data_IF_927127005377
#
_entry.id   IF_927127005377
#
_cell.length_a   1.000
_cell.length_b   1.000
_cell.length_c   1.000
_cell.angle_alpha   90.00
_cell.angle_beta   90.00
_cell.angle_gamma   90.00
#
_symmetry.space_group_name_H-M   'P 1'
#
loop_
_entity.id
_entity.type
_entity.pdbx_description
1 polymer ?
#
# COMPACT_ATOMS: atom_id res chain seq x y z
N UNK A 1 22.63 22.29 -36.76
CA UNK A 1 21.42 22.11 -35.69
C UNK A 1 22.27 20.77 -34.68
N UNK A 2 22.60 20.83 -34.14
CA UNK A 2 23.23 19.80 -32.96
C UNK A 2 22.02 19.07 -32.22
N UNK A 3 22.28 17.51 -32.50
CA UNK A 3 21.16 16.88 -31.95
C UNK A 3 22.17 16.31 -31.12
N UNK A 4 21.22 16.01 -29.51
CA UNK A 4 22.06 15.99 -28.20
C UNK A 4 20.82 14.32 -27.92
N UNK A 5 21.73 13.14 -28.43
CA UNK A 5 20.94 11.87 -27.99
C UNK A 5 21.42 11.84 -26.32
N UNK A 6 19.86 11.84 -25.69
CA UNK A 6 20.12 10.95 -24.66
C UNK A 6 20.18 9.58 -24.74
N UNK A 7 21.73 9.37 -23.71
CA UNK A 7 21.84 7.84 -23.41
C UNK A 7 21.59 7.32 -22.23
N UNK A 8 20.39 6.66 -22.48
CA UNK A 8 19.75 5.95 -21.25
C UNK A 8 20.95 5.11 -20.43
N UNK A 9 21.28 5.23 -19.16
CA UNK A 9 22.35 4.24 -18.22
C UNK A 9 21.38 2.62 -18.51
N UNK A 10 22.05 2.09 -19.29
CA UNK A 10 21.93 0.17 -19.26
C UNK A 10 22.13 -0.12 -17.65
N UNK A 11 21.49 -0.13 -15.94
CA UNK A 11 21.54 -0.21 -15.18
C UNK A 11 21.18 -1.74 -15.17
N UNK A 12 21.83 -2.75 -15.39
CA UNK A 12 21.86 -4.16 -15.65
C UNK A 12 21.79 -4.40 -14.24
N UNK A 13 20.13 -4.03 -13.28
CA UNK A 13 19.80 -4.62 -12.06
C UNK A 13 19.39 -6.25 -12.32
N UNK A 14 20.14 -6.97 -12.33
CA UNK A 14 19.76 -8.04 -11.66
C UNK A 14 18.10 -8.49 -11.38
N UNK A 15 17.03 -8.42 -12.10
CA UNK A 15 15.53 -9.08 -11.42
C UNK A 15 15.83 -9.99 -10.43
N UNK A 16 15.58 -10.26 -9.49
CA UNK A 16 15.05 -11.28 -8.61
C UNK A 16 13.82 -11.66 -8.72
N UNK A 17 13.57 -12.74 -8.89
CA UNK A 17 12.10 -13.32 -8.04
C UNK A 17 12.08 -13.88 -7.33
N UNK A 18 11.09 -12.87 -6.78
CA UNK A 18 10.81 -13.23 -4.49
C UNK A 18 9.38 -14.00 -4.75
N UNK A 19 9.08 -14.06 -5.45
CA UNK A 19 7.73 -14.61 -5.00
C UNK A 19 6.94 -15.09 -6.47
N UNK A 20 5.46 -16.53 -6.35
CA UNK A 20 4.89 -16.56 -7.05
C UNK A 20 3.50 -16.13 -6.74
N UNK A 21 2.82 -15.69 -7.39
CA UNK A 21 1.06 -15.12 -6.47
C UNK A 21 0.67 -16.12 -7.30
N UNK A 22 0.41 -17.05 -8.46
CA UNK A 22 -0.60 -17.83 -8.80
C UNK A 22 -1.76 -17.29 -9.42
N UNK A 23 -3.23 -17.29 -8.69
CA UNK A 23 -4.29 -16.97 -9.06
C UNK A 23 -4.68 -15.82 -7.99
N UNK A 24 -3.53 -15.14 -7.33
CA UNK A 24 -3.99 -14.10 -6.41
C UNK A 24 -3.17 -12.58 -7.04
N UNK A 25 -4.32 -11.49 -7.18
CA UNK A 25 -3.10 -10.82 -7.97
C UNK A 25 -3.21 -9.29 -6.65
N UNK A 26 -1.64 -9.53 -6.42
CA UNK A 26 -1.35 -7.96 -5.53
C UNK A 26 -1.47 -6.98 -6.14
N UNK A 27 -2.01 -5.96 -5.44
CA UNK A 27 -2.00 -4.41 -6.11
C UNK A 27 -0.97 -2.85 -5.49
N UNK A 28 -0.90 -3.82 -4.21
CA UNK A 28 0.35 -2.79 -3.78
C UNK A 28 1.90 -3.72 -3.04
N UNK A 29 3.23 -3.16 -3.45
CA UNK A 29 4.01 -3.97 -2.49
C UNK A 29 4.61 -2.68 -1.82
N UNK A 30 4.95 -3.32 -0.22
CA UNK A 30 5.87 -2.41 0.42
C UNK A 30 6.85 -3.26 0.51
N UNK A 31 8.50 -2.41 0.52
CA UNK A 31 9.67 -3.35 1.14
C UNK A 31 10.53 -2.53 1.75
N UNK A 32 10.58 -3.18 3.15
CA UNK A 32 11.06 -2.10 4.24
C UNK A 32 12.76 -1.97 4.25
N UNK A 33 12.90 -1.50 4.49
CA UNK A 33 14.87 -1.00 4.96
C UNK A 33 15.44 -2.38 5.26
N UNK A 34 15.07 -3.09 5.97
CA UNK A 34 15.37 -4.66 6.16
C UNK A 34 15.18 -5.47 5.17
N UNK A 35 14.32 -5.24 4.03
CA UNK A 35 14.46 -6.36 3.13
C UNK A 35 12.73 -7.37 3.01
N UNK A 36 12.33 -6.87 4.21
CA UNK A 36 10.81 -7.53 4.10
C UNK A 36 10.46 -7.00 3.48
N UNK A 37 9.04 -7.83 2.74
CA UNK A 37 8.36 -7.72 1.55
C UNK A 37 7.30 -7.77 2.06
N UNK A 38 6.00 -6.61 1.65
CA UNK A 38 4.34 -6.99 1.80
C UNK A 38 3.47 -6.76 0.85
N UNK A 39 2.64 -7.41 0.90
CA UNK A 39 1.71 -7.10 -0.27
C UNK A 39 0.35 -7.16 -0.39
N UNK A 40 -0.73 -6.43 -0.37
CA UNK A 40 -2.12 -6.42 -0.57
C UNK A 40 -2.82 -6.81 -1.52
N UNK A 41 -3.98 -7.00 -1.00
CA UNK A 41 -4.45 -7.66 -2.28
C UNK A 41 -6.33 -7.30 -2.16
N UNK A 42 -6.66 -7.39 -3.43
CA UNK A 42 -8.19 -6.56 -3.28
C UNK A 42 -8.92 -7.59 -3.10
N UNK A 43 -9.68 -7.26 -2.16
CA UNK A 43 -11.44 -7.73 -1.68
C UNK A 43 -12.29 -8.10 -3.00
N UNK A 44 -12.28 -8.71 -3.87
CA UNK A 44 -13.03 -9.43 -5.25
C UNK A 44 -13.84 -10.82 -5.08
N UNK A 45 -15.23 -10.57 -4.34
CA UNK A 45 -16.03 -11.69 -4.15
C UNK A 45 -16.49 -12.49 -5.56
N UNK A 46 -16.67 -11.98 -6.52
CA UNK A 46 -17.24 -11.87 -7.40
C UNK A 46 -16.47 -12.19 -8.82
N UNK A 47 -15.22 -12.59 -8.54
CA UNK A 47 -14.26 -12.88 -9.64
C UNK A 47 -14.14 -14.38 -9.70
N UNK A 48 -14.74 -14.93 -10.46
CA UNK A 48 -14.47 -16.66 -10.12
C UNK A 48 -13.00 -16.72 -10.41
N UNK A 49 -12.08 -16.23 -11.14
CA UNK A 49 -10.92 -16.57 -11.78
C UNK A 49 -9.52 -15.98 -10.71
N UNK A 50 -10.28 -15.12 -9.63
CA UNK A 50 -9.69 -14.38 -8.51
C UNK A 50 -9.53 -15.65 -7.37
N UNK A 51 -8.76 -16.09 -6.50
CA UNK A 51 -8.32 -16.20 -5.25
C UNK A 51 -7.66 -14.77 -4.06
N UNK A 52 -8.63 -15.31 -2.93
CA UNK A 52 -8.67 -14.36 -1.99
C UNK A 52 -8.11 -14.59 -0.60
N UNK A 53 -7.13 -15.22 -0.05
CA UNK A 53 -7.21 -15.69 1.43
C UNK A 53 -6.89 -14.48 2.36
N UNK A 54 -6.38 -12.87 1.95
CA UNK A 54 -5.58 -12.59 3.19
C UNK A 54 -5.41 -10.69 2.60
N UNK A 55 -5.83 -9.91 3.22
CA UNK A 55 -5.81 -8.35 2.68
C UNK A 55 -4.21 -8.19 2.75
N UNK A 56 -3.79 -8.41 3.83
CA UNK A 56 -2.27 -7.48 3.90
C UNK A 56 -1.53 -9.06 3.68
N UNK A 57 -0.43 -9.55 3.47
CA UNK A 57 0.32 -10.45 4.23
C UNK A 57 2.44 -9.65 3.78
N UNK A 58 3.40 -10.16 4.83
CA UNK A 58 4.46 -10.35 4.52
C UNK A 58 4.95 -11.86 3.77
N UNK A 59 5.69 -11.77 3.09
CA UNK A 59 6.47 -12.72 2.16
C UNK A 59 7.43 -12.97 3.01
N UNK A 60 7.75 -14.41 3.60
CA UNK A 60 8.40 -14.80 4.51
C UNK A 60 8.97 -16.24 4.02
N UNK A 61 9.90 -16.16 3.19
CA UNK A 61 10.83 -17.32 2.77
C UNK A 61 9.89 -18.13 1.56
N UNK A 62 9.21 -17.19 0.41
CA UNK A 62 8.47 -16.94 -0.02
C UNK A 62 6.69 -17.46 0.01
N UNK A 63 6.88 -17.53 1.02
CA UNK A 63 5.44 -17.50 2.01
C UNK A 63 4.63 -16.38 2.27
N UNK A 64 3.35 -16.65 1.89
CA UNK A 64 2.08 -15.56 2.28
C UNK A 64 1.66 -15.70 3.92
N UNK A 65 2.42 -14.87 4.88
CA UNK A 65 1.65 -15.21 6.00
C UNK A 65 1.51 -13.36 6.06
N UNK A 66 -0.08 -13.75 6.72
CA UNK A 66 -0.96 -13.18 7.05
C UNK A 66 -0.12 -11.59 7.94
N UNK A 67 -0.67 -11.00 8.12
CA UNK A 67 0.06 -9.27 8.40
C UNK A 67 -0.60 -8.30 9.04
N UNK A 68 -0.71 -7.43 10.08
CA UNK A 68 0.26 -8.01 11.27
C UNK A 68 0.28 -9.38 11.46
N UNK A 69 -1.55 -9.66 11.82
CA UNK A 69 -1.57 -10.90 12.44
C UNK A 69 -2.99 -11.63 11.45
N UNK A 70 -3.40 -13.46 11.54
CA UNK A 70 -3.93 -13.85 11.16
C UNK A 70 -5.68 -13.10 11.57
N UNK A 71 -5.72 -11.94 12.72
CA UNK A 71 -6.88 -12.12 13.34
C UNK A 71 -7.39 -10.54 12.68
N UNK A 72 -6.40 -9.46 12.16
CA UNK A 72 -6.44 -8.54 11.48
C UNK A 72 -7.07 -8.46 9.77
N UNK A 73 -6.38 -9.96 8.96
CA UNK A 73 -7.02 -10.67 8.24
C UNK A 73 -8.37 -11.59 7.77
N UNK A 74 -8.93 -11.63 9.15
CA UNK A 74 -10.28 -12.16 9.38
C UNK A 74 -11.11 -11.33 9.26
N UNK A 75 -11.69 -10.89 8.06
CA UNK A 75 -13.03 -10.30 7.43
C UNK A 75 -14.51 -10.40 8.84
N UNK A 76 -14.95 -9.41 9.07
CA UNK A 76 -16.14 -9.76 10.43
C UNK A 76 -16.75 -8.36 9.88
N UNK A 77 -17.74 -7.74 9.15
CA UNK A 77 -18.43 -6.87 9.29
C UNK A 77 -18.99 -5.89 10.45
N UNK A 78 -19.20 -6.33 11.84
CA UNK A 78 -19.63 -5.75 12.97
C UNK A 78 -17.89 -5.34 13.35
N UNK A 79 -16.95 -5.83 13.08
CA UNK A 79 -15.62 -5.38 13.10
C UNK A 79 -14.74 -4.66 12.26
N UNK A 80 -15.32 -3.89 11.17
CA UNK A 80 -14.58 -3.63 10.23
C UNK A 80 -13.40 -2.14 10.78
N UNK A 81 -14.09 -1.66 11.90
CA UNK A 81 -12.86 -0.97 12.24
C UNK A 81 -11.89 -0.89 12.88
N UNK A 82 -11.68 -2.29 13.42
CA UNK A 82 -10.12 -3.58 13.94
C UNK A 82 -10.07 -4.08 12.46
N UNK A 83 -10.61 -4.24 11.37
CA UNK A 83 -10.28 -6.02 10.70
C UNK A 83 -10.24 -4.98 9.09
N UNK A 84 -9.25 -5.47 8.41
CA UNK A 84 -9.05 -5.52 7.13
C UNK A 84 -10.46 -5.82 6.36
N UNK A 85 -10.69 -4.93 5.55
CA UNK A 85 -11.64 -4.89 4.84
C UNK A 85 -11.49 -4.65 3.05
N UNK A 86 -11.04 -3.91 2.77
CA UNK A 86 -10.78 -4.16 1.34
C UNK A 86 -9.32 -3.31 1.05
N UNK A 87 -7.88 -4.03 1.72
CA UNK A 87 -6.49 -2.97 1.52
C UNK A 87 -6.01 -3.38 0.05
N UNK A 88 -5.78 -1.82 -0.06
CA UNK A 88 -5.56 -1.40 -1.59
C UNK A 88 -4.27 -1.08 -1.45
N UNK A 89 -3.20 -0.54 -0.23
CA UNK A 89 -1.65 -0.01 -0.87
C UNK A 89 -1.34 -0.13 1.04
N UNK A 90 0.13 -0.31 0.41
CA UNK A 90 0.82 -0.85 1.32
C UNK A 90 2.41 0.10 1.25
N UNK A 91 3.06 1.06 1.69
CA UNK A 91 3.84 1.79 1.40
C UNK A 91 4.92 1.71 2.96
N UNK A 92 6.61 1.84 2.71
CA UNK A 92 7.66 2.07 3.69
C UNK A 92 7.49 3.26 3.62
N UNK A 93 7.49 4.21 4.88
CA UNK A 93 8.28 5.51 5.31
C UNK A 93 9.29 5.35 5.34
N UNK A 94 10.37 6.79 5.62
CA UNK A 94 11.68 6.60 5.96
C UNK A 94 12.42 6.39 6.83
N UNK A 95 11.09 6.15 8.26
CA UNK A 95 11.32 5.67 9.80
C UNK A 95 11.10 3.89 9.30
N UNK A 96 11.22 3.59 8.31
CA UNK A 96 10.73 1.86 8.23
C UNK A 96 9.06 1.33 8.96
N UNK A 97 8.36 2.48 9.05
CA UNK A 97 6.90 1.96 9.10
C UNK A 97 6.27 1.47 7.91
N UNK A 98 5.48 0.51 8.05
CA UNK A 98 4.38 0.48 7.30
C UNK A 98 3.34 1.02 7.35
N UNK A 99 2.60 1.57 6.24
CA UNK A 99 1.77 2.59 6.08
C UNK A 99 0.84 1.92 5.47
N UNK A 100 -0.60 1.47 5.94
CA UNK A 100 -1.80 0.68 5.15
C UNK A 100 -2.93 1.15 4.95
N UNK A 101 -3.61 1.30 3.47
CA UNK A 101 -4.56 2.17 3.30
C UNK A 101 -5.48 0.94 3.06
N UNK A 102 -6.82 1.41 4.07
CA UNK A 102 -7.84 0.41 3.96
C UNK A 102 -9.33 1.25 3.46
N UNK A 103 -9.57 1.95 1.84
CA UNK A 103 -10.80 2.29 1.76
C UNK A 103 -11.94 1.60 1.86
N UNK A 104 -11.82 0.20 2.17
CA UNK A 104 -13.19 -0.36 2.72
C UNK A 104 -14.31 -0.79 2.16
N UNK A 105 -13.55 -1.01 0.73
CA UNK A 105 -14.95 -1.09 -0.76
C UNK A 105 -14.36 -2.08 -1.48
N UNK A 106 -14.96 -3.04 -1.00
CA UNK A 106 -14.61 -4.75 -1.37
C UNK A 106 -15.54 -4.93 -2.82
N UNK A 107 -14.81 -5.30 -3.68
CA UNK A 107 -15.97 -5.56 -5.25
C UNK A 107 -16.91 -4.37 -5.73
N UNK A 108 -15.60 -3.63 -5.47
CA UNK A 108 -15.39 -1.77 -6.12
C UNK A 108 -16.86 -1.32 -5.96
N UNK A 109 -17.75 -1.85 -4.83
CA UNK A 109 -18.83 -1.18 -3.89
C UNK A 109 -18.93 -0.03 -3.38
N UNK A 110 -19.59 0.78 -2.76
CA UNK A 110 -19.58 1.49 -1.66
C UNK A 110 -19.22 0.85 -0.55
N UNK A 111 -18.16 2.27 -0.15
CA UNK A 111 -17.47 1.27 1.37
C UNK A 111 -18.35 0.98 2.42
N UNK A 112 -17.84 0.34 3.12
CA UNK A 112 -18.26 -0.18 4.77
C UNK A 112 -17.35 1.19 5.98
N UNK A 113 -18.18 2.50 5.52
CA UNK A 113 -17.74 3.40 6.35
C UNK A 113 -17.13 3.40 7.35
N UNK A 114 -17.38 2.47 8.51
CA UNK A 114 -16.80 2.10 9.52
C UNK A 114 -15.77 1.40 9.64
N UNK A 115 -15.18 0.95 8.33
CA UNK A 115 -14.19 0.26 8.18
C UNK A 115 -12.50 0.70 7.02
N UNK A 116 -13.34 2.27 6.99
CA UNK A 116 -12.21 3.38 6.16
C UNK A 116 -11.29 3.49 6.91
N UNK A 117 -9.49 3.33 6.58
CA UNK A 117 -8.85 3.28 7.74
C UNK A 117 -7.55 3.35 7.04
N UNK A 118 -6.59 4.31 8.00
CA UNK A 118 -5.15 4.12 7.38
C UNK A 118 -4.43 3.78 8.65
N UNK A 119 -3.44 2.94 8.61
CA UNK A 119 -2.59 2.42 9.40
C UNK A 119 -1.51 3.05 9.16
N UNK A 120 -0.61 2.91 10.49
CA UNK A 120 0.74 3.13 10.78
C UNK A 120 1.37 1.49 11.60
N UNK A 121 2.35 0.93 11.09
CA UNK A 121 2.61 -0.02 11.64
C UNK A 121 3.95 -0.12 11.75
N UNK A 122 4.19 -0.36 12.93
CA UNK A 122 6.12 -0.26 13.20
C UNK A 122 6.63 -1.64 12.80
N UNK A 123 7.28 -1.88 11.78
CA UNK A 123 7.85 -2.86 11.33
C UNK A 123 8.91 -3.52 12.26
N UNK A 124 9.90 -2.43 13.45
CA UNK A 124 10.34 -3.56 14.51
C UNK A 124 9.80 -4.19 15.15
N UNK A 125 8.53 -3.34 15.71
CA UNK A 125 8.05 -4.14 16.75
C UNK A 125 6.79 -5.01 15.93
N UNK A 126 6.26 -4.95 14.95
CA UNK A 126 5.18 -5.54 14.30
C UNK A 126 3.89 -5.18 14.82
N UNK A 127 3.62 -4.28 15.77
CA UNK A 127 2.31 -3.30 15.91
C UNK A 127 1.53 -2.11 15.22
N UNK A 128 0.75 -2.26 15.33
CA UNK A 128 -0.14 -0.97 14.76
C UNK A 128 0.18 0.11 15.73
N UNK A 129 0.73 1.08 15.44
CA UNK A 129 1.11 2.24 16.22
C UNK A 129 -0.18 3.34 16.72
N UNK A 130 -0.96 3.29 15.02
CA UNK A 130 -1.77 4.34 14.89
C UNK A 130 -2.39 3.88 13.77
N UNK A 131 -4.24 4.51 14.19
CA UNK A 131 -5.17 4.07 12.98
C UNK A 131 -5.77 5.46 12.57
N UNK A 132 -5.88 5.63 11.68
CA UNK A 132 -6.48 7.28 11.52
C UNK A 132 -7.77 6.82 10.60
N UNK A 133 -8.92 7.40 10.99
CA UNK A 133 -10.38 7.04 10.59
C UNK A 133 -10.48 8.39 9.95
N UNK A 134 -11.69 8.15 9.52
CA UNK A 134 -12.07 9.31 8.17
C UNK A 134 -13.51 9.37 8.33
N UNK A 135 -13.91 10.78 8.34
CA UNK A 135 -15.44 11.19 8.85
C UNK A 135 -15.72 11.66 7.77
N UNK A 136 -17.11 12.00 7.58
CA UNK A 136 -17.97 11.45 6.44
C UNK A 136 -17.32 12.56 5.14
N UNK A 137 -17.02 13.78 6.02
CA UNK A 137 -16.22 14.77 5.49
C UNK A 137 -15.20 14.57 3.73
N UNK A 138 -14.32 13.56 4.75
CA UNK A 138 -12.73 13.54 4.31
C UNK A 138 -12.49 12.31 3.67
N UNK A 139 -13.90 11.88 2.87
CA UNK A 139 -14.14 10.70 2.05
C UNK A 139 -13.76 11.21 0.64
N UNK A 140 -13.91 12.11 0.04
CA UNK A 140 -13.52 13.10 -1.28
C UNK A 140 -11.98 12.86 -1.55
N UNK A 141 -11.25 13.09 -0.72
CA UNK A 141 -9.87 13.31 -0.60
C UNK A 141 -9.13 11.95 -0.81
N UNK A 142 -9.78 10.93 -0.48
CA UNK A 142 -9.32 9.17 -0.26
C UNK A 142 -9.58 8.88 -1.67
N UNK A 143 -10.25 8.80 -2.63
CA UNK A 143 -10.77 8.67 -3.81
C UNK A 143 -9.72 9.22 -4.51
N UNK A 144 -8.68 10.15 -4.13
CA UNK A 144 -7.82 11.17 -5.19
C UNK A 144 -6.59 10.71 -4.88
N UNK A 145 -5.98 10.00 -3.40
CA UNK A 145 -5.02 9.23 -2.86
C UNK A 145 -5.14 7.87 -3.56
N UNK A 146 -4.93 8.10 -4.25
CA UNK A 146 -4.11 7.42 -5.23
C UNK A 146 -2.36 7.63 -5.00
N UNK A 147 -1.94 6.69 -3.98
CA UNK A 147 -0.70 6.87 -3.71
C UNK A 147 0.28 6.81 -5.39
N UNK A 148 0.84 7.90 -5.92
CA UNK A 148 1.69 8.37 -6.98
C UNK A 148 2.96 7.64 -7.04
N UNK A 149 2.97 6.06 -7.40
CA UNK A 149 4.21 5.63 -7.19
C UNK A 149 4.47 5.54 -8.88
N UNK A 150 4.89 6.42 -9.52
CA UNK A 150 5.13 6.51 -10.78
C UNK A 150 6.34 6.87 -10.84
N UNK A 151 7.13 5.62 -10.79
CA UNK A 151 8.46 5.72 -11.46
C UNK A 151 8.42 6.02 -12.77
N UNK A 152 8.65 7.09 -13.30
CA UNK A 152 9.11 7.37 -14.71
C UNK A 152 10.25 8.23 -14.85
N UNK A 153 11.54 7.75 -15.51
CA UNK A 153 12.36 9.15 -15.14
C UNK A 153 12.08 10.28 -16.83
N UNK A 154 11.66 11.45 -15.79
CA UNK A 154 11.53 12.61 -16.54
C UNK A 154 12.67 13.33 -16.65
N UNK A 155 13.48 13.59 -17.35
CA UNK A 155 14.71 14.47 -17.60
C UNK A 155 14.29 15.90 -16.96
N UNK A 156 15.02 16.50 -15.71
CA UNK A 156 15.25 17.79 -15.71
C UNK A 156 15.58 19.03 -16.42
N UNK A 157 14.92 19.87 -16.97
CA UNK A 157 15.59 21.07 -17.64
C UNK A 157 14.92 22.09 -16.62
N UNK A 158 15.61 23.75 -16.27
CA UNK A 158 15.91 24.01 -15.15
C UNK A 158 15.55 23.84 -13.91
N UNK A 159 16.52 23.59 -12.84
CA UNK A 159 17.08 24.54 -11.77
C UNK A 159 16.44 24.50 -10.39
N UNK A 160 17.15 23.23 -9.77
CA UNK A 160 17.00 22.68 -8.66
C UNK A 160 16.08 21.72 -8.39
N UNK A 161 16.17 20.61 -8.55
CA UNK A 161 15.76 19.20 -8.05
C UNK A 161 16.26 18.57 -6.69
N UNK A 162 15.50 19.10 -5.40
CA UNK A 162 15.77 18.07 -4.78
C UNK A 162 14.66 17.13 -4.22
N UNK A 163 15.89 16.04 -3.81
CA UNK A 163 14.63 14.75 -3.16
C UNK A 163 14.39 14.42 -2.56
N UNK A 164 13.13 14.53 -2.00
CA UNK A 164 12.33 14.86 -1.18
C UNK A 164 11.69 12.97 -0.92
N UNK A 165 11.68 12.52 0.33
CA UNK A 165 11.56 10.82 0.52
C UNK A 165 10.18 11.20 0.31
N UNK A 166 9.17 9.93 -0.02
CA UNK A 166 8.01 9.88 -0.14
C UNK A 166 7.33 10.72 1.30
N UNK A 167 6.81 11.90 1.24
CA UNK A 167 5.87 12.60 2.01
C UNK A 167 4.76 11.91 1.83
N UNK A 168 4.02 10.88 2.55
CA UNK A 168 2.90 10.67 2.60
C UNK A 168 2.06 11.99 2.90
N UNK A 169 2.03 13.14 2.49
CA UNK A 169 1.03 13.84 2.49
C UNK A 169 -0.40 13.64 2.75
N UNK A 170 -0.67 13.92 4.25
CA UNK A 170 -2.01 13.39 4.61
C UNK A 170 -2.28 14.39 5.08
N UNK A 171 -3.12 15.45 4.26
CA UNK A 171 -3.80 16.98 4.72
C UNK A 171 -4.45 16.43 6.09
N UNK A 172 -4.06 17.52 6.84
CA UNK A 172 -3.96 17.46 8.39
C UNK A 172 -5.65 17.79 9.16
N UNK A 173 -6.49 16.99 8.01
CA UNK A 173 -7.84 17.32 8.54
C UNK A 173 -8.79 15.84 8.70
N UNK A 174 -7.77 14.70 9.50
CA UNK A 174 -8.21 13.83 9.71
C UNK A 174 -7.89 14.06 11.25
N UNK A 175 -8.80 14.28 12.21
CA UNK A 175 -9.10 14.09 13.60
C UNK A 175 -8.10 13.05 14.62
N UNK A 176 -6.92 13.12 15.28
CA UNK A 176 -6.83 12.57 16.25
C UNK A 176 -8.07 12.01 17.39
N UNK A 177 -7.95 10.68 17.63
CA UNK A 177 -8.58 10.42 18.43
C UNK A 177 -7.80 9.54 19.74
#
# INVERSE_FOLDING_TARGET
>A
MFSFSASAQDLKIPLEEVAQVGRHQPIGVGVSHKGRIFMTFPKKKNDKNYEYDYGLVELVNGQRVPYPNALWNQWDSTQAAIRFVNVQAAVVDADDNLWVLDPSNPDDQPPVIAGIKLLKINLSTNKIERTYRFEDQDMTLMIQCRISLSNSPKYAEDGEMKLLAPRVIIRDDAVET
#
